data_IF_638989911839
#
_entry.id   IF_638989911839
#
_cell.length_a   1.000
_cell.length_b   1.000
_cell.length_c   1.000
_cell.angle_alpha   90.00
_cell.angle_beta   90.00
_cell.angle_gamma   90.00
#
_symmetry.space_group_name_H-M   'P 1'
#
loop_
_entity.id
_entity.type
_entity.pdbx_description
1 polymer ?
#
# COMPACT_ATOMS: atom_id res chain seq x y z
N UNK A 1 9.75 -4.86 -12.43
CA UNK A 1 9.09 -4.98 -10.85
C UNK A 1 7.61 -4.15 -10.75
N UNK A 2 6.90 -4.51 -10.07
CA UNK A 2 5.42 -3.21 -9.65
C UNK A 2 5.06 -4.21 -8.97
N UNK A 3 4.91 -2.96 -7.65
CA UNK A 3 4.75 -3.42 -6.24
C UNK A 3 3.43 -2.64 -5.97
N UNK A 4 2.33 -3.45 -5.71
CA UNK A 4 0.63 -2.57 -5.17
C UNK A 4 0.38 -2.94 -3.97
N UNK A 5 -0.07 -1.65 -3.08
CA UNK A 5 0.03 -2.03 -1.64
C UNK A 5 -1.77 -1.03 -1.47
N UNK A 6 -2.10 -1.60 -0.56
CA UNK A 6 -3.44 -1.25 -0.15
C UNK A 6 -3.56 -1.51 1.46
N UNK A 7 -4.22 -0.51 1.85
CA UNK A 7 -4.09 0.20 3.32
C UNK A 7 -5.47 0.95 3.84
N UNK A 8 -6.21 -0.19 4.07
CA UNK A 8 -7.94 0.42 4.79
C UNK A 8 -7.71 0.72 6.32
N UNK A 9 -8.79 1.26 6.61
CA UNK A 9 -8.68 1.54 8.33
C UNK A 9 -8.53 0.11 8.86
N UNK A 10 -9.00 -0.91 8.67
CA UNK A 10 -9.09 -2.34 9.13
C UNK A 10 -7.65 -3.30 9.13
N UNK A 11 -7.04 -3.11 7.74
CA UNK A 11 -5.84 -3.62 7.86
C UNK A 11 -5.36 -3.26 6.30
N UNK A 12 -3.80 -3.64 6.07
CA UNK A 12 -3.16 -3.36 4.83
C UNK A 12 -2.65 -4.43 4.48
N UNK A 13 -2.36 -4.30 3.09
CA UNK A 13 -1.95 -5.37 2.05
C UNK A 13 -1.00 -5.24 1.09
N UNK A 14 0.17 -5.70 1.16
CA UNK A 14 0.71 -5.88 -0.39
C UNK A 14 1.42 -6.60 -1.40
N UNK A 15 0.96 -6.34 -2.61
CA UNK A 15 1.96 -7.58 -3.50
C UNK A 15 2.52 -7.45 -4.65
N UNK A 16 3.52 -8.19 -4.74
CA UNK A 16 4.67 -7.82 -5.99
C UNK A 16 4.79 -9.05 -7.23
N UNK A 17 4.68 -7.98 -8.46
CA UNK A 17 4.53 -8.36 -9.67
C UNK A 17 5.80 -8.75 -10.50
N UNK A 18 6.32 -9.50 -10.96
CA UNK A 18 7.58 -9.62 -12.48
C UNK A 18 7.04 -10.07 -13.09
N UNK A 19 7.08 -9.25 -14.70
CA UNK A 19 6.34 -9.63 -15.96
C UNK A 19 5.19 -10.47 -15.82
N UNK A 20 4.18 -9.66 -15.22
CA UNK A 20 2.50 -10.32 -14.61
C UNK A 20 2.62 -11.31 -13.62
N UNK A 21 3.64 -11.76 -13.09
CA UNK A 21 3.58 -13.23 -12.71
C UNK A 21 4.07 -12.41 -11.17
N UNK A 22 2.84 -12.87 -10.07
CA UNK A 22 2.88 -12.32 -8.77
C UNK A 22 4.18 -13.46 -8.12
N UNK A 23 4.59 -12.80 -7.62
CA UNK A 23 6.11 -13.27 -7.04
C UNK A 23 6.12 -13.37 -5.25
N UNK A 24 5.24 -12.45 -4.55
CA UNK A 24 4.86 -12.19 -3.33
C UNK A 24 3.83 -11.45 -2.75
N UNK A 25 3.33 -11.96 -2.02
CA UNK A 25 1.83 -10.99 -1.43
C UNK A 25 1.80 -11.48 -0.08
N UNK A 26 1.69 -9.99 0.87
CA UNK A 26 1.31 -10.25 2.21
C UNK A 26 0.23 -9.50 2.46
N UNK A 27 -0.89 -9.84 3.47
CA UNK A 27 -1.49 -8.99 4.31
C UNK A 27 -1.63 -9.09 5.99
N UNK A 28 -1.43 -8.32 6.70
CA UNK A 28 -1.91 -7.72 8.24
C UNK A 28 -2.90 -6.81 7.96
N UNK A 29 -3.52 -7.44 9.52
CA UNK A 29 -4.20 -6.76 10.31
C UNK A 29 -4.09 -5.01 11.43
N UNK A 30 -4.71 -4.26 11.44
CA UNK A 30 -4.58 -3.23 12.01
C UNK A 30 -4.47 -3.49 13.76
N UNK A 31 -3.68 -2.96 14.17
CA UNK A 31 -4.04 -2.96 15.91
C UNK A 31 -4.62 -2.66 15.91
N UNK A 32 -5.81 -3.17 16.99
CA UNK A 32 -6.56 -2.39 17.91
C UNK A 32 -6.71 -1.63 19.07
N UNK A 33 -5.47 -1.07 18.93
CA UNK A 33 -5.48 0.72 18.98
C UNK A 33 -6.12 1.59 18.05
N UNK A 34 -6.70 2.77 18.22
CA UNK A 34 -7.05 3.54 17.46
C UNK A 34 -5.82 4.47 16.96
N UNK A 35 -5.17 4.10 16.16
CA UNK A 35 -3.88 4.62 15.04
C UNK A 35 -4.61 5.46 13.94
N UNK A 36 -4.09 6.15 13.25
CA UNK A 36 -4.71 7.70 12.11
C UNK A 36 -4.50 6.68 11.04
N UNK A 37 -4.99 6.31 10.17
CA UNK A 37 -4.90 6.65 8.68
C UNK A 37 -3.90 6.26 8.06
N UNK A 38 -3.08 7.85 8.13
CA UNK A 38 -1.78 8.22 7.85
C UNK A 38 -0.62 7.28 8.25
N UNK A 39 -1.22 6.68 9.81
CA UNK A 39 0.08 6.32 10.51
C UNK A 39 -0.13 4.29 9.99
N UNK A 40 -1.27 4.14 10.04
CA UNK A 40 -1.68 2.86 9.40
C UNK A 40 -0.78 2.68 7.74
N UNK A 41 -1.31 3.55 6.71
CA UNK A 41 -0.49 3.34 5.72
C UNK A 41 1.21 3.30 5.83
N UNK A 42 1.79 4.17 6.90
CA UNK A 42 3.12 4.36 7.18
C UNK A 42 3.85 3.08 7.80
N UNK A 43 2.89 1.98 8.59
CA UNK A 43 2.93 1.10 8.87
C UNK A 43 3.32 0.19 7.95
N UNK A 44 2.21 0.06 7.04
CA UNK A 44 2.25 -0.99 5.67
C UNK A 44 3.17 -0.54 5.20
N UNK A 45 3.41 0.49 4.79
CA UNK A 45 4.89 1.00 4.29
C UNK A 45 6.33 0.44 4.93
N UNK A 46 6.14 0.34 6.06
CA UNK A 46 7.26 -0.05 6.58
C UNK A 46 7.77 -1.85 6.62
N UNK A 47 6.65 -2.00 6.20
CA UNK A 47 6.57 -3.78 5.92
C UNK A 47 7.40 -4.36 4.51
N UNK A 48 7.22 -3.08 3.49
CA UNK A 48 7.49 -3.26 2.34
C UNK A 48 8.17 -2.36 1.14
N UNK A 49 8.47 -1.35 1.88
CA UNK A 49 8.58 0.20 0.93
C UNK A 49 7.94 0.91 0.16
N UNK A 50 7.18 1.89 0.29
CA UNK A 50 7.12 2.81 -0.80
C UNK A 50 5.25 2.79 -1.05
N UNK A 51 4.23 2.85 -0.59
CA UNK A 51 3.43 3.88 -0.83
C UNK A 51 2.93 4.73 0.30
N UNK A 52 3.34 5.90 -0.04
CA UNK A 52 2.78 7.58 0.65
C UNK A 52 1.38 7.24 -0.32
N UNK A 53 0.04 7.31 0.01
CA UNK A 53 -0.89 8.15 -0.41
C UNK A 53 -0.55 9.24 -1.29
N UNK A 54 -1.03 8.94 -2.93
CA UNK A 54 -0.95 10.51 -3.70
C UNK A 54 -1.20 11.56 -2.97
N UNK A 55 -2.13 11.55 -2.84
CA UNK A 55 -2.76 13.07 -1.82
C UNK A 55 -2.00 13.74 -1.02
N UNK A 56 -0.70 12.65 -0.34
CA UNK A 56 0.02 13.33 0.43
C UNK A 56 1.43 13.84 0.02
N UNK A 57 1.77 13.26 -1.38
CA UNK A 57 2.92 13.46 -2.15
C UNK A 57 3.25 14.22 -2.91
N UNK A 58 1.32 14.55 -3.23
CA UNK A 58 1.07 15.78 -3.89
C UNK A 58 0.33 17.33 -3.13
N UNK A 59 0.31 16.72 -1.72
CA UNK A 59 -0.15 18.00 -0.69
C UNK A 59 0.47 19.31 -0.53
N UNK A 60 -0.16 20.50 -0.26
CA UNK A 60 0.29 21.46 -0.02
C UNK A 60 0.13 21.97 0.95
N UNK A 61 -0.85 21.22 2.02
CA UNK A 61 -1.12 21.08 2.96
C UNK A 61 0.18 20.89 3.89
N UNK A 62 0.30 21.45 5.17
CA UNK A 62 1.28 20.81 6.22
C UNK A 62 0.98 19.53 6.85
N UNK A 63 1.70 18.51 6.24
CA UNK A 63 1.66 17.34 6.98
C UNK A 63 2.48 17.44 8.65
N UNK A 64 1.87 16.42 9.20
CA UNK A 64 2.93 16.15 10.51
C UNK A 64 4.51 15.54 10.27
N UNK A 65 5.49 16.47 11.21
CA UNK A 65 6.84 16.16 10.67
C UNK A 65 7.41 14.73 10.29
N UNK A 66 6.75 13.67 11.33
CA UNK A 66 7.01 12.36 11.01
C UNK A 66 6.36 12.08 9.34
N UNK A 67 5.53 12.41 9.04
CA UNK A 67 4.72 12.17 7.40
C UNK A 67 5.94 13.21 6.54
N UNK A 68 6.26 14.21 7.03
CA UNK A 68 7.05 15.20 6.16
C UNK A 68 8.28 14.39 5.62
N UNK A 69 9.20 14.57 7.02
CA UNK A 69 10.42 13.89 6.82
C UNK A 69 10.74 12.25 5.90
N UNK A 70 9.37 11.54 6.29
CA UNK A 70 9.41 10.36 5.07
C UNK A 70 8.98 10.57 3.67
N UNK A 71 7.96 11.20 3.42
CA UNK A 71 7.99 12.07 2.25
C UNK A 71 9.33 12.56 1.50
N UNK A 72 10.41 12.80 2.28
CA UNK A 72 11.76 13.75 1.78
C UNK A 72 12.22 12.62 1.46
N UNK A 73 12.95 11.16 2.65
CA UNK A 73 13.38 10.11 2.36
C UNK A 73 13.21 9.06 1.51
N UNK A 74 11.42 9.23 0.87
CA UNK A 74 11.07 8.88 -0.05
C UNK A 74 11.25 9.36 -1.62
N UNK A 75 11.02 10.84 -1.47
CA UNK A 75 11.53 11.42 -2.87
C UNK A 75 13.11 11.32 -3.22
N UNK A 76 13.92 11.08 -2.31
CA UNK A 76 15.05 10.98 -2.52
C UNK A 76 15.76 9.69 -3.26
N UNK A 77 14.66 8.63 -2.69
CA UNK A 77 14.86 7.04 -3.27
C UNK A 77 14.82 7.00 -5.28
N UNK A 78 16.20 6.82 -5.43
CA UNK A 78 16.18 6.49 -6.73
C UNK A 78 16.12 5.77 -7.19
N UNK A 79 15.35 5.77 -9.01
CA UNK A 79 15.07 5.00 -9.53
C UNK A 79 13.37 3.92 -9.12
N UNK A 80 12.23 4.34 -8.62
CA UNK A 80 11.07 4.01 -8.34
C UNK A 80 9.98 5.27 -8.35
N UNK A 81 9.48 4.78 -9.43
CA UNK A 81 8.49 5.38 -9.55
C UNK A 81 6.68 5.81 -8.79
N UNK A 82 6.12 6.35 -8.67
CA UNK A 82 5.02 6.50 -7.88
C UNK A 82 3.33 6.28 -9.32
N UNK A 83 2.46 5.66 -8.79
CA UNK A 83 1.95 5.84 -9.74
C UNK A 83 -0.09 5.61 -9.48
N UNK A 84 -0.84 6.45 -8.70
CA UNK A 84 -2.11 6.45 -8.50
C UNK A 84 -2.30 4.97 -8.99
N UNK A 85 -3.30 3.99 -8.44
CA UNK A 85 -4.19 2.73 -9.42
C UNK A 85 -5.44 2.69 -8.21
N UNK A 86 -6.40 2.70 -9.22
CA UNK A 86 -7.35 2.45 -8.61
C UNK A 86 -8.09 1.75 -7.79
N UNK A 87 -8.69 1.32 -7.06
CA UNK A 87 -9.20 0.53 -6.28
C UNK A 87 -9.58 -0.77 -6.67
N UNK A 88 -9.94 -1.18 -7.66
CA UNK A 88 -10.35 -1.82 -8.43
C UNK A 88 -9.67 -2.62 -9.44
N UNK A 89 -8.57 -2.06 -9.84
CA UNK A 89 -6.74 -2.65 -10.54
C UNK A 89 -6.21 -2.65 -9.63
N UNK A 90 -6.40 -2.48 -8.53
CA UNK A 90 -5.12 -3.04 -7.50
C UNK A 90 -5.23 -4.11 -6.89
N UNK A 91 -4.48 -5.36 -6.88
CA UNK A 91 -4.30 -6.75 -6.58
C UNK A 91 -4.41 -6.92 -4.91
N UNK A 92 -3.74 -5.93 -4.61
CA UNK A 92 -3.45 -5.65 -3.20
C UNK A 92 -5.19 -5.45 -2.06
N UNK A 93 -5.88 -4.87 -2.87
CA UNK A 93 -6.88 -4.51 -2.40
C UNK A 93 -7.96 -5.51 -1.89
N UNK A 94 -8.02 -7.08 -2.39
CA UNK A 94 -9.02 -7.69 -2.39
C UNK A 94 -8.42 -8.66 -0.41
N UNK A 95 -6.91 -8.43 -0.44
CA UNK A 95 -6.68 -9.00 0.51
C UNK A 95 -6.80 -7.68 1.80
N UNK A 96 -6.89 -7.17 1.30
CA UNK A 96 -7.59 -5.87 2.61
C UNK A 96 -9.07 -6.18 3.50
N UNK A 97 -9.46 -6.72 2.33
CA UNK A 97 -11.29 -7.23 2.74
C UNK A 97 -11.40 -8.18 2.90
N UNK A 98 -10.47 -9.03 2.74
CA UNK A 98 -10.66 -10.66 3.21
C UNK A 98 -11.52 -11.20 2.16
N UNK A 99 -10.65 -12.16 1.68
CA UNK A 99 -11.49 -13.38 0.54
C UNK A 99 -11.16 -15.14 0.96
N UNK A 100 -12.19 -15.57 0.70
CA UNK A 100 -12.12 -16.84 0.68
C UNK A 100 -11.31 -17.27 -0.45
N UNK A 101 -10.18 -18.49 -0.39
CA UNK A 101 -9.62 -19.17 -1.52
C UNK A 101 -10.64 -18.93 -2.66
N UNK A 102 -11.62 -19.55 -2.32
CA UNK A 102 -12.20 -19.98 -4.16
C UNK A 102 -13.10 -18.47 -4.53
N UNK A 103 -12.62 -17.08 -4.12
CA UNK A 103 -12.73 -16.04 -4.20
C UNK A 103 -11.69 -15.77 -5.20
N UNK A 104 -10.66 -16.12 -4.76
CA UNK A 104 -9.26 -15.40 -5.39
C UNK A 104 -8.73 -16.41 -6.12
N UNK A 105 -9.47 -18.00 -6.34
CA UNK A 105 -9.01 -18.69 -7.73
C UNK A 105 -9.16 -17.80 -8.85
N UNK A 106 -10.58 -17.38 -8.67
CA UNK A 106 -11.12 -16.87 -10.25
C UNK A 106 -10.70 -15.48 -9.93
N UNK A 107 -10.24 -14.25 -9.27
CA UNK A 107 -9.87 -13.39 -9.20
C UNK A 107 -9.09 -12.59 -10.40
N UNK A 108 -9.59 -11.99 -11.52
CA UNK A 108 -8.74 -11.45 -12.69
C UNK A 108 -7.61 -10.62 -12.65
N UNK A 109 -7.38 -10.08 -11.45
CA UNK A 109 -6.03 -9.34 -10.87
C UNK A 109 -4.93 -10.14 -10.18
N UNK A 110 -5.26 -11.75 -9.77
CA UNK A 110 -4.40 -12.34 -9.36
C UNK A 110 -3.41 -13.76 -10.37
#
# INVERSE_FOLDING_TARGET
MHVFIDAPKRAYATCAYINSHLIYAKARLNPSKEISIPRMELMAFFIETRVINYAWLTSRKALPVFVANRIKEIREAVGVEFRYVKTEENPADIATKGAAPEVLENYQLW
#
